data_IF_063285919505
#
_entry.id   IF_063285919505
#
_cell.length_a   1.000
_cell.length_b   1.000
_cell.length_c   1.000
_cell.angle_alpha   90.00
_cell.angle_beta   90.00
_cell.angle_gamma   90.00
#
_symmetry.space_group_name_H-M   'P 1'
#
loop_
_entity.id
_entity.type
_entity.pdbx_description
1 polymer ?
#
# COMPACT_ATOMS: atom_id res chain seq x y z
N UNK A 1 -1.66 10.27 -4.28
CA UNK A 1 -1.83 8.35 -4.67
C UNK A 1 -2.06 8.41 -6.19
N UNK A 2 -1.20 7.48 -6.63
CA UNK A 2 -1.52 6.95 -7.73
C UNK A 2 -2.12 5.36 -7.98
N UNK A 3 -2.91 5.16 -8.47
CA UNK A 3 -3.56 3.72 -9.17
C UNK A 3 -3.22 3.27 -10.36
N UNK A 4 -3.31 1.91 -10.69
CA UNK A 4 -3.18 1.43 -12.11
C UNK A 4 -2.96 -0.22 -12.07
N UNK A 5 -3.33 -1.10 -12.92
CA UNK A 5 -2.69 -2.25 -13.39
C UNK A 5 -1.06 -2.56 -13.79
N UNK A 6 -0.27 -3.66 -13.18
CA UNK A 6 1.16 -3.68 -13.48
C UNK A 6 1.30 -4.19 -14.82
N UNK A 7 -0.12 -4.77 -15.66
CA UNK A 7 0.09 -4.75 -17.02
C UNK A 7 0.01 -3.62 -18.08
N UNK A 8 -0.43 -2.42 -17.45
CA UNK A 8 -0.53 -0.83 -18.21
C UNK A 8 0.90 -0.49 -17.93
N UNK A 9 2.02 -0.87 -17.28
CA UNK A 9 3.21 -0.03 -17.31
C UNK A 9 3.33 0.97 -17.86
N UNK A 10 3.05 0.42 -19.39
CA UNK A 10 3.93 1.29 -20.56
C UNK A 10 3.07 2.55 -20.67
N UNK A 11 1.76 2.67 -20.30
CA UNK A 11 0.77 3.32 -20.79
C UNK A 11 0.75 4.41 -19.29
N UNK A 12 1.57 4.62 -18.60
CA UNK A 12 1.95 5.26 -17.43
C UNK A 12 3.28 6.18 -17.58
N UNK A 13 3.77 7.40 -18.27
CA UNK A 13 4.54 7.71 -18.86
C UNK A 13 5.12 8.65 -17.21
N UNK A 14 4.47 9.30 -16.66
CA UNK A 14 4.60 10.05 -15.83
C UNK A 14 4.94 9.59 -14.51
N UNK A 15 4.95 7.46 -14.19
CA UNK A 15 5.07 7.41 -12.91
C UNK A 15 6.50 7.45 -12.83
N UNK A 16 7.30 8.22 -11.67
CA UNK A 16 8.56 8.39 -11.24
C UNK A 16 9.17 7.13 -11.44
N UNK A 17 10.59 6.95 -12.07
CA UNK A 17 11.07 6.08 -12.66
C UNK A 17 11.57 4.92 -11.48
N UNK A 18 12.11 5.20 -10.05
CA UNK A 18 12.28 4.40 -8.84
C UNK A 18 10.86 3.62 -8.46
N UNK A 19 9.88 4.16 -8.47
CA UNK A 19 8.23 3.86 -8.56
C UNK A 19 8.32 2.74 -9.65
N UNK A 20 8.24 3.27 -10.96
CA UNK A 20 7.83 2.19 -12.05
C UNK A 20 8.76 0.71 -12.26
N UNK A 21 10.42 1.29 -11.76
CA UNK A 21 11.36 -0.27 -11.17
C UNK A 21 11.16 -0.65 -10.19
N UNK A 22 10.03 -0.56 -9.53
CA UNK A 22 10.07 -0.96 -8.09
C UNK A 22 8.85 -2.31 -8.37
N UNK A 23 7.93 -1.36 -9.27
CA UNK A 23 6.67 -2.84 -9.79
C UNK A 23 7.45 -3.16 -10.41
N UNK A 24 8.17 -2.97 -12.19
CA UNK A 24 8.94 -4.29 -12.91
C UNK A 24 9.92 -4.85 -12.14
N UNK A 25 10.28 -4.53 -11.03
CA UNK A 25 11.36 -5.64 -9.83
C UNK A 25 10.40 -6.58 -9.59
N UNK A 26 9.11 -6.11 -9.17
CA UNK A 26 8.14 -7.37 -8.21
C UNK A 26 7.41 -8.00 -9.20
N UNK A 27 7.30 -7.84 -10.50
CA UNK A 27 6.50 -8.14 -11.51
C UNK A 27 7.51 -9.45 -12.38
N UNK A 28 8.75 -9.47 -12.28
CA UNK A 28 9.68 -10.43 -13.09
C UNK A 28 10.12 -11.29 -11.90
N UNK A 29 10.18 -11.10 -10.21
CA UNK A 29 10.83 -11.41 -9.10
C UNK A 29 9.88 -12.04 -8.19
N UNK A 30 8.51 -11.88 -8.10
CA UNK A 30 7.76 -12.15 -7.21
C UNK A 30 6.81 -12.51 -7.71
N UNK A 31 6.19 -13.84 -7.42
CA UNK A 31 5.07 -14.89 -7.66
C UNK A 31 3.99 -15.30 -6.13
N UNK A 32 3.37 -16.01 -6.78
CA UNK A 32 2.08 -16.70 -5.83
C UNK A 32 2.77 -17.31 -4.98
N UNK A 33 4.16 -18.19 -5.02
CA UNK A 33 4.75 -18.96 -3.99
C UNK A 33 5.94 -18.28 -3.32
N UNK A 34 6.83 -17.02 -3.91
CA UNK A 34 7.44 -16.32 -2.93
C UNK A 34 7.14 -16.36 -2.02
N UNK A 35 7.98 -16.63 -0.88
CA UNK A 35 8.02 -16.95 0.70
C UNK A 35 7.60 -15.58 1.64
N UNK A 36 6.30 -15.86 2.57
CA UNK A 36 5.73 -14.54 3.11
C UNK A 36 7.73 -14.11 3.84
N UNK A 37 7.48 -12.24 4.21
CA UNK A 37 8.56 -12.25 4.77
C UNK A 37 9.18 -10.80 4.18
N UNK A 38 10.04 -10.06 4.18
CA UNK A 38 10.66 -8.90 4.62
C UNK A 38 12.20 -8.93 3.26
N UNK A 39 11.77 -8.36 1.68
CA UNK A 39 12.92 -8.74 1.14
C UNK A 39 13.95 -7.37 0.95
N UNK A 40 15.36 -7.02 1.26
CA UNK A 40 15.98 -5.86 0.88
C UNK A 40 16.17 -5.65 -0.53
N UNK A 41 16.14 -4.92 -1.32
CA UNK A 41 16.62 -4.52 -3.20
C UNK A 41 17.75 -3.22 -2.96
N UNK A 42 17.39 -2.13 -1.69
CA UNK A 42 18.78 -1.60 -1.78
C UNK A 42 18.63 -1.02 0.17
N UNK A 43 18.45 -2.35 0.48
CA UNK A 43 18.92 -2.42 2.09
C UNK A 43 17.41 -1.06 2.48
N UNK A 44 17.09 -0.90 3.39
CA UNK A 44 16.69 0.15 3.67
C UNK A 44 15.92 1.45 3.30
N UNK A 45 16.49 1.74 1.76
CA UNK A 45 16.11 2.84 0.78
C UNK A 45 15.30 1.75 -0.07
N UNK A 46 15.34 0.80 -0.25
CA UNK A 46 14.09 0.26 -1.17
C UNK A 46 14.20 -1.13 -0.64
N UNK A 47 13.18 -1.86 0.13
CA UNK A 47 12.65 -3.13 0.04
C UNK A 47 11.20 -3.51 -0.49
N UNK A 48 10.39 -4.61 -0.17
CA UNK A 48 9.59 -5.04 0.02
C UNK A 48 9.36 -6.23 1.14
N UNK A 49 7.78 -6.10 0.99
CA UNK A 49 7.24 -7.32 2.20
C UNK A 49 5.91 -7.73 1.16
N UNK A 50 6.31 -9.24 1.61
CA UNK A 50 5.69 -9.99 1.19
C UNK A 50 4.35 -10.60 1.89
N UNK A 51 3.20 -10.24 2.37
CA UNK A 51 2.24 -11.19 3.24
C UNK A 51 1.00 -11.87 2.47
N UNK A 52 0.43 -12.23 3.31
CA UNK A 52 -0.72 -13.19 3.57
C UNK A 52 -1.61 -12.48 4.46
N UNK A 53 -2.70 -11.75 4.44
CA UNK A 53 -3.71 -11.30 5.27
C UNK A 53 -4.90 -11.36 5.16
N UNK A 54 -5.63 -11.40 6.29
CA UNK A 54 -7.32 -11.31 5.89
C UNK A 54 -7.71 -9.93 5.94
N UNK A 55 -9.06 -9.79 4.94
CA UNK A 55 -9.54 -8.43 5.28
C UNK A 55 -10.49 -8.34 6.75
N UNK A 56 -10.62 -7.44 6.95
CA UNK A 56 -11.26 -6.98 8.06
C UNK A 56 -12.68 -5.69 7.51
N UNK A 57 -13.61 -6.38 8.68
CA UNK A 57 -14.68 -4.76 7.86
C UNK A 57 -14.28 -3.45 8.25
N UNK A 58 -14.71 -2.12 7.58
CA UNK A 58 -14.26 -0.72 7.30
C UNK A 58 -14.23 -0.75 8.93
N UNK A 59 -14.82 -0.69 9.70
CA UNK A 59 -15.07 -0.03 11.07
C UNK A 59 -13.87 -0.63 11.84
N UNK A 60 -13.77 -2.03 11.63
CA UNK A 60 -12.43 -2.65 12.38
C UNK A 60 -10.81 -1.75 11.74
N UNK A 61 -11.07 -1.28 10.81
CA UNK A 61 -9.68 -0.76 10.24
C UNK A 61 -9.56 0.39 10.81
N UNK A 62 -7.96 0.34 11.29
CA UNK A 62 -7.08 1.71 11.25
C UNK A 62 -7.15 2.79 10.24
N UNK A 63 -7.44 3.64 10.11
CA UNK A 63 -6.46 4.68 8.65
C UNK A 63 -5.04 4.46 9.35
N UNK A 64 -4.22 4.50 8.48
CA UNK A 64 -2.68 4.94 8.37
C UNK A 64 -1.84 5.93 8.03
N UNK A 65 -1.11 6.53 8.03
CA UNK A 65 0.11 7.13 7.35
C UNK A 65 1.40 7.09 7.43
N UNK A 66 2.42 7.47 6.79
CA UNK A 66 3.71 7.66 7.37
C UNK A 66 4.18 8.76 6.39
N UNK A 67 5.56 8.97 6.96
CA UNK A 67 6.51 9.95 6.70
C UNK A 67 7.67 9.81 5.98
N UNK A 68 8.39 8.75 5.99
CA UNK A 68 9.70 8.04 5.74
C UNK A 68 9.45 7.56 4.22
N UNK A 69 8.92 6.41 4.45
CA UNK A 69 8.40 5.80 3.51
C UNK A 69 6.91 6.12 1.85
N UNK A 70 7.12 5.82 0.84
CA UNK A 70 6.19 5.95 -0.29
C UNK A 70 6.17 4.38 -0.15
N UNK A 71 4.47 4.15 0.16
CA UNK A 71 3.87 2.74 -0.11
C UNK A 71 3.86 2.33 -1.79
N UNK A 72 3.99 1.51 -2.32
CA UNK A 72 3.71 0.61 -3.54
C UNK A 72 2.88 -0.60 -3.43
N UNK A 73 1.89 -0.81 -3.01
CA UNK A 73 1.13 -1.74 -3.10
C UNK A 73 0.32 -2.40 -3.75
N UNK A 74 1.26 -3.74 -4.14
CA UNK A 74 0.40 -4.54 -5.53
C UNK A 74 -0.06 -5.91 -4.89
N UNK A 75 -1.78 -5.78 -5.34
CA UNK A 75 -2.44 -7.48 -4.66
C UNK A 75 -1.78 -8.10 -5.89
N UNK A 76 -1.15 -9.42 -5.20
CA UNK A 76 -0.95 -10.78 -6.22
C UNK A 76 -1.60 -12.08 -5.94
N UNK A 77 -2.70 -12.13 -5.02
CA UNK A 77 -4.10 -12.89 -5.52
C UNK A 77 -5.10 -12.59 -4.11
N UNK A 78 -6.37 -12.77 -4.59
CA UNK A 78 -7.39 -12.20 -3.71
C UNK A 78 -8.10 -10.98 -4.04
N UNK A 79 -8.94 -10.20 -3.49
CA UNK A 79 -9.35 -8.80 -3.28
C UNK A 79 -9.34 -7.98 -2.03
N UNK A 80 -8.54 -6.59 -1.98
CA UNK A 80 -8.83 -6.02 -1.46
C UNK A 80 -9.40 -4.61 -1.50
N UNK A 81 -10.57 -4.47 -0.61
CA UNK A 81 -10.75 -3.03 -0.33
C UNK A 81 -9.51 -1.90 0.67
N UNK A 82 -9.47 -0.68 -0.23
CA UNK A 82 -8.69 0.12 0.34
C UNK A 82 -9.19 1.48 1.04
N UNK A 83 -10.11 1.73 1.84
CA UNK A 83 -10.31 3.43 2.20
C UNK A 83 -9.38 4.59 2.48
N UNK A 84 -9.52 5.54 1.45
CA UNK A 84 -8.11 6.50 0.85
C UNK A 84 -8.83 8.15 1.14
N UNK A 85 -8.31 8.65 1.81
CA UNK A 85 -8.80 10.14 1.88
C UNK A 85 -7.51 10.66 1.32
N UNK A 86 -7.82 12.02 -0.10
CA UNK A 86 -6.89 12.77 -0.53
C UNK A 86 -6.42 14.42 0.45
N UNK A 87 -6.91 13.92 1.25
CA UNK A 87 -6.97 15.30 2.65
C UNK A 87 -5.53 14.61 3.22
N UNK A 88 -4.89 15.57 3.73
CA UNK A 88 -3.21 14.87 4.51
C UNK A 88 -3.90 14.67 5.90
N UNK A 89 -3.45 13.94 6.73
CA UNK A 89 -3.69 14.02 8.29
C UNK A 89 -4.37 15.01 8.82
N UNK A 90 -5.62 15.26 9.05
CA UNK A 90 -6.20 16.16 9.76
C UNK A 90 -6.94 15.87 10.88
N UNK A 91 -7.62 14.84 10.97
CA UNK A 91 -7.65 13.85 11.72
C UNK A 91 -7.27 13.77 13.15
N UNK A 92 -7.47 13.70 14.81
CA UNK A 92 -6.82 12.66 15.91
C UNK A 92 -6.24 11.70 15.95
N UNK A 93 -4.59 11.96 15.57
CA UNK A 93 -3.78 11.15 16.28
C UNK A 93 -4.17 9.86 17.16
N UNK A 94 -4.31 8.89 16.90
CA UNK A 94 -5.00 7.94 17.98
C UNK A 94 -3.09 7.24 18.47
N UNK A 95 -2.62 6.99 17.73
CA UNK A 95 -0.88 6.12 17.88
C UNK A 95 -0.11 6.81 16.87
N UNK A 96 0.99 7.25 17.68
CA UNK A 96 1.73 7.59 16.93
C UNK A 96 3.40 7.11 16.90
N UNK A 97 4.16 6.32 15.65
CA UNK A 97 5.08 5.53 15.86
C UNK A 97 5.77 5.77 14.53
N UNK A 98 5.90 7.15 14.20
CA UNK A 98 6.48 7.66 13.04
C UNK A 98 7.81 7.00 13.18
N UNK A 99 8.51 7.99 14.49
CA UNK A 99 10.02 7.70 14.54
C UNK A 99 10.68 6.45 14.44
N UNK A 100 9.98 5.61 15.62
CA UNK A 100 10.27 4.26 15.31
C UNK A 100 9.66 2.81 14.17
N UNK A 101 8.31 3.59 13.41
CA UNK A 101 7.87 2.02 12.47
C UNK A 101 7.47 2.77 11.13
N UNK A 102 7.81 4.06 11.10
CA UNK A 102 6.91 4.98 10.13
C UNK A 102 5.98 4.97 10.37
N UNK A 103 5.18 4.99 11.07
CA UNK A 103 3.31 4.82 10.96
C UNK A 103 2.80 5.33 12.16
N UNK A 104 1.69 6.03 11.31
CA UNK A 104 0.64 7.02 12.77
C UNK A 104 -1.01 6.73 12.29
N UNK A 105 -1.55 6.30 13.25
CA UNK A 105 -2.68 5.68 13.35
C UNK A 105 -3.92 7.13 13.29
N UNK A 106 -5.03 6.99 12.76
CA UNK A 106 -6.07 8.30 13.08
C UNK A 106 -7.32 7.70 12.85
N UNK A 107 -7.89 9.03 13.69
CA UNK A 107 -9.33 8.82 13.54
C UNK A 107 -10.09 8.76 12.36
N UNK A 108 -10.95 8.21 12.18
CA UNK A 108 -11.67 7.73 10.77
C UNK A 108 -12.21 9.12 10.49
N UNK A 109 -11.46 9.40 9.24
CA UNK A 109 -12.01 10.85 8.32
C UNK A 109 -13.28 10.37 8.05
N UNK A 110 -14.28 11.83 8.00
CA UNK A 110 -15.51 11.42 7.83
C UNK A 110 -15.84 11.66 5.81
N UNK A 111 -14.62 11.88 5.43
CA UNK A 111 -14.53 11.56 3.90
C UNK A 111 -13.40 10.80 3.34
N UNK A 112 -13.75 9.60 3.07
CA UNK A 112 -13.22 8.30 2.83
C UNK A 112 -13.70 7.95 1.42
N UNK A 113 -13.29 7.54 0.55
CA UNK A 113 -13.70 6.44 -0.44
C UNK A 113 -12.49 5.40 -0.72
N UNK A 114 -13.92 4.06 -0.98
CA UNK A 114 -13.27 2.86 -0.98
C UNK A 114 -12.99 2.47 -2.35
N UNK A 115 -11.77 2.08 -2.20
CA UNK A 115 -11.20 1.80 -3.66
C UNK A 115 -11.20 0.18 -3.84
N UNK A 116 -11.59 -0.50 -4.70
CA UNK A 116 -11.35 -2.30 -5.07
C UNK A 116 -10.35 -2.63 -5.41
N UNK A 117 -9.36 -3.12 -5.11
CA UNK A 117 -7.83 -3.42 -5.44
C UNK A 117 -8.13 -5.01 -5.99
N UNK A 118 -7.92 -4.95 -7.36
CA UNK A 118 -7.99 -6.78 -7.76
C UNK A 118 -6.43 -6.74 -7.99
N UNK A 119 -6.22 -8.11 -8.30
CA UNK A 119 -5.35 -8.88 -8.83
C UNK A 119 -4.44 -8.49 -9.91
N UNK A 120 -3.19 -7.90 -9.77
CA UNK A 120 -2.31 -7.09 -10.73
C UNK A 120 -2.27 -5.29 -10.63
N UNK A 121 -3.79 -4.92 -9.86
CA UNK A 121 -3.48 -3.76 -9.55
C UNK A 121 -2.61 -3.25 -8.55
N UNK A 122 -2.13 -2.09 -8.55
CA UNK A 122 -1.04 -0.98 -7.73
C UNK A 122 -1.66 0.00 -7.07
N UNK A 123 -1.37 0.53 -6.08
CA UNK A 123 -1.60 1.67 -5.22
C UNK A 123 -0.32 2.18 -5.05
N UNK A 124 -0.08 3.57 -4.86
CA UNK A 124 1.12 4.57 -4.59
C UNK A 124 0.54 5.70 -3.35
N UNK A 125 1.12 5.37 -2.39
CA UNK A 125 0.41 6.22 -1.55
C UNK A 125 2.02 7.03 -1.23
N UNK A 126 1.88 8.78 -1.11
CA UNK A 126 2.92 8.92 -0.67
C UNK A 126 2.75 9.52 0.77
N UNK A 127 3.92 9.60 1.02
CA UNK A 127 3.71 10.23 2.89
C UNK A 127 2.49 11.29 2.84
N UNK A 128 1.98 11.17 4.13
CA UNK A 128 0.94 11.50 4.54
C UNK A 128 -0.23 11.70 3.51
N UNK A 129 -0.42 10.59 3.07
CA UNK A 129 -1.79 10.26 2.65
C UNK A 129 -2.19 9.03 3.12
N UNK A 130 -3.52 9.36 3.64
CA UNK A 130 -4.12 8.70 4.74
C UNK A 130 -4.93 7.24 3.79
N UNK A 131 -4.83 6.34 4.66
CA UNK A 131 -5.23 5.14 3.95
C UNK A 131 -5.34 4.15 4.76
N UNK A 132 -6.12 3.07 4.36
CA UNK A 132 -6.97 1.81 5.46
C UNK A 132 -6.99 0.02 4.14
N UNK A 133 -5.74 -0.27 4.69
CA UNK A 133 -5.94 -1.28 4.09
C UNK A 133 -6.29 -2.81 4.51
N UNK A 134 -6.93 -3.71 3.76
CA UNK A 134 -7.51 -4.58 3.98
C UNK A 134 -8.32 -4.60 4.54
N UNK A 135 -9.36 -3.80 3.78
CA UNK A 135 -11.00 -3.94 4.00
C UNK A 135 -11.55 -4.21 3.26
N UNK A 136 -12.99 -5.40 3.99
CA UNK A 136 -13.50 -6.46 3.05
C UNK A 136 -14.42 -5.21 2.29
N UNK A 137 -14.84 -6.23 1.20
CA UNK A 137 -15.84 -5.65 -0.14
C UNK A 137 -16.68 -6.36 -0.07
N UNK A 138 -18.04 -6.13 0.20
CA UNK A 138 -19.13 -6.47 0.24
C UNK A 138 -19.21 -7.17 1.59
N UNK A 139 -18.89 -7.13 2.53
CA UNK A 139 -18.56 -7.62 4.08
C UNK A 139 -18.10 -9.09 3.90
N UNK A 140 -17.50 -9.48 2.54
CA UNK A 140 -16.98 -10.69 2.55
C UNK A 140 -15.72 -10.55 3.09
N UNK A 141 -15.17 -11.31 4.40
CA UNK A 141 -13.71 -11.47 4.87
C UNK A 141 -13.14 -12.62 3.75
N UNK A 142 -11.83 -12.42 2.94
CA UNK A 142 -11.13 -13.22 2.01
C UNK A 142 -9.35 -12.68 2.54
N UNK A 143 -9.03 -13.90 2.36
CA UNK A 143 -7.60 -14.11 2.41
C UNK A 143 -7.04 -13.08 0.91
N UNK A 144 -6.10 -11.91 1.48
CA UNK A 144 -5.70 -10.98 0.24
C UNK A 144 -3.59 -11.61 0.53
N UNK A 145 -3.67 -12.09 -0.47
CA UNK A 145 -2.14 -11.88 -1.07
C UNK A 145 -1.29 -10.63 -1.61
N UNK A 146 -0.16 -9.70 -1.08
CA UNK A 146 -0.23 -9.02 -1.67
C UNK A 146 1.72 -8.38 -1.52
N UNK A 147 2.21 -7.28 -1.88
CA UNK A 147 3.45 -6.74 -1.74
C UNK A 147 3.13 -5.55 -1.31
N UNK A 148 4.46 -4.75 -0.64
CA UNK A 148 4.36 -3.38 -0.61
C UNK A 148 5.76 -3.39 -0.62
N UNK A 149 5.56 -2.34 -1.07
CA UNK A 149 7.62 -2.15 -2.11
C UNK A 149 7.14 -0.86 -0.47
N UNK A 150 8.01 -0.68 0.01
CA UNK A 150 8.80 0.85 0.82
C UNK A 150 10.14 1.58 0.02
N UNK A 151 9.86 2.65 -0.65
CA UNK A 151 10.70 3.53 -0.94
C UNK A 151 10.83 4.69 -0.16
N UNK A 152 12.30 5.01 -0.08
CA UNK A 152 12.70 6.21 0.99
C UNK A 152 12.33 7.48 0.00
N UNK A 153 11.94 8.45 0.82
CA UNK A 153 11.22 9.27 0.13
C UNK A 153 12.54 10.45 -0.43
N UNK A 154 13.34 10.14 0.28
CA UNK A 154 15.06 11.06 0.08
C UNK A 154 15.55 10.11 -1.19
N UNK A 155 15.39 8.78 -1.44
CA UNK A 155 16.02 8.02 -2.55
C UNK A 155 15.45 8.11 -3.89
N UNK A 156 13.59 8.61 -4.35
CA UNK A 156 13.43 9.26 -5.34
C UNK A 156 13.97 10.12 -6.13
#
# INVERSE_FOLDING_TARGET
MILGNINHLRLVPYLPSKIKQSIEYIKDNVNINTPIGRYDIDGDKMFFMVSDSQTRHVYDAKPEYHEKYIDVQIVLAGQEGMAVSTLPPYTKVLDNKLAENDIAFVETPKEETMLILQQNDFIVFLPNEVHKPLCAVGNKIETVRKVVVKIALDYL
#
